data_IF_948438869541
#
_entry.id   IF_948438869541
#
_cell.length_a   1.000
_cell.length_b   1.000
_cell.length_c   1.000
_cell.angle_alpha   90.00
_cell.angle_beta   90.00
_cell.angle_gamma   90.00
#
_symmetry.space_group_name_H-M   'P 1'
#
loop_
_entity.id
_entity.type
_entity.pdbx_description
1 polymer ?
#
# COMPACT_ATOMS: atom_id res chain seq x y z
N UNK A 1 37.30 17.67 24.34
CA UNK A 1 37.17 16.59 24.43
C UNK A 1 35.31 16.73 24.31
N UNK A 2 34.79 15.84 23.03
CA UNK A 2 33.34 15.59 22.70
C UNK A 2 33.15 14.25 23.14
N UNK A 3 32.52 13.81 24.34
CA UNK A 3 32.20 12.34 25.01
C UNK A 3 30.36 12.20 23.69
N UNK A 4 31.34 11.22 22.82
CA UNK A 4 30.31 11.02 22.25
C UNK A 4 28.59 10.12 22.72
N UNK A 5 28.47 10.58 22.51
CA UNK A 5 26.72 10.21 23.07
C UNK A 5 26.34 8.80 21.92
N UNK A 6 27.05 7.92 22.67
CA UNK A 6 26.57 6.65 22.66
C UNK A 6 24.98 6.19 23.04
N UNK A 7 23.79 6.51 22.33
CA UNK A 7 22.74 6.35 22.48
C UNK A 7 22.96 5.20 22.33
N UNK A 8 21.97 4.43 23.00
CA UNK A 8 21.55 2.89 23.20
C UNK A 8 20.55 3.31 22.06
N UNK A 9 20.79 1.95 21.27
CA UNK A 9 19.32 1.84 20.35
C UNK A 9 18.04 1.84 21.16
N UNK A 10 16.90 2.38 20.68
CA UNK A 10 15.82 2.53 21.55
C UNK A 10 15.60 1.42 21.56
N UNK A 11 15.26 0.57 22.23
CA UNK A 11 14.75 -0.81 22.09
C UNK A 11 12.94 -1.31 21.78
N UNK A 12 12.78 -1.91 20.99
CA UNK A 12 11.32 -1.95 20.66
C UNK A 12 10.78 -3.06 20.39
N UNK A 13 9.55 -3.90 19.93
CA UNK A 13 9.31 -5.00 19.63
C UNK A 13 9.63 -5.75 18.08
N UNK A 14 10.07 -4.10 17.31
CA UNK A 14 10.46 -4.24 15.81
C UNK A 14 11.58 -4.55 15.19
N UNK A 15 12.18 -3.74 16.15
CA UNK A 15 13.73 -4.12 16.49
C UNK A 15 14.26 -5.75 16.98
N UNK A 16 13.65 -5.86 18.01
CA UNK A 16 13.95 -7.14 18.11
C UNK A 16 13.61 -8.60 16.95
N UNK A 17 12.22 -8.73 16.92
CA UNK A 17 11.93 -9.18 15.38
C UNK A 17 13.02 -9.01 14.44
N UNK A 18 13.65 -8.07 13.78
CA UNK A 18 14.43 -8.00 12.80
C UNK A 18 16.13 -8.38 13.96
N UNK A 19 16.42 -8.33 15.05
CA UNK A 19 17.77 -9.06 15.28
C UNK A 19 17.49 -10.54 15.74
N UNK A 20 15.95 -11.49 15.21
CA UNK A 20 15.78 -12.61 15.43
C UNK A 20 16.12 -12.88 14.47
N UNK A 21 15.46 -11.81 13.22
CA UNK A 21 15.49 -12.57 11.84
C UNK A 21 16.72 -12.88 11.02
N UNK A 22 17.67 -11.35 11.45
CA UNK A 22 18.83 -11.72 10.90
C UNK A 22 19.84 -12.82 12.00
N UNK A 23 19.78 -12.85 13.02
CA UNK A 23 20.27 -14.34 14.06
C UNK A 23 19.72 -15.40 13.40
N UNK A 24 18.56 -15.66 12.72
CA UNK A 24 18.20 -16.70 12.52
C UNK A 24 18.28 -17.34 11.05
N UNK A 25 19.12 -16.31 10.53
CA UNK A 25 19.30 -16.22 8.77
C UNK A 25 18.31 -15.82 7.60
N UNK A 26 16.59 -15.74 8.42
CA UNK A 26 15.89 -15.23 7.45
C UNK A 26 16.12 -14.36 6.68
N UNK A 27 16.79 -13.70 6.76
CA UNK A 27 16.92 -12.07 5.80
C UNK A 27 18.66 -12.46 5.40
N UNK A 28 18.99 -12.54 4.26
CA UNK A 28 19.95 -12.70 3.62
C UNK A 28 20.77 -11.16 2.97
N UNK A 29 21.66 -10.88 3.72
CA UNK A 29 22.16 -9.37 3.79
C UNK A 29 21.86 -8.30 4.23
N UNK A 30 21.00 -7.05 3.37
CA UNK A 30 20.45 -6.41 4.53
C UNK A 30 19.55 -5.73 4.75
N UNK A 31 19.22 -5.42 5.87
CA UNK A 31 17.97 -5.45 6.64
C UNK A 31 17.05 -3.92 5.25
N UNK A 32 15.72 -4.27 4.77
CA UNK A 32 15.61 -3.60 3.92
C UNK A 32 13.83 -3.17 4.18
N UNK A 33 13.65 -2.12 3.67
CA UNK A 33 12.54 -1.35 4.46
C UNK A 33 12.28 -0.46 3.39
N UNK A 34 10.29 0.19 4.01
CA UNK A 34 10.16 1.50 2.61
C UNK A 34 8.84 1.97 3.82
N UNK A 35 8.69 3.09 3.20
CA UNK A 35 7.60 4.23 3.74
C UNK A 35 7.53 4.18 2.37
N UNK A 36 5.91 3.59 1.79
CA UNK A 36 4.90 3.87 1.10
C UNK A 36 3.77 4.76 1.00
N UNK A 37 3.66 6.04 0.66
CA UNK A 37 2.94 6.84 0.99
C UNK A 37 2.05 6.89 0.05
N UNK A 38 0.91 6.85 0.14
CA UNK A 38 -0.67 7.15 -1.46
C UNK A 38 -0.30 8.86 -1.69
N UNK A 39 0.16 9.31 -2.53
CA UNK A 39 -0.02 10.38 -2.95
C UNK A 39 -0.85 11.86 -3.54
N UNK A 40 -2.01 11.48 -2.20
CA UNK A 40 -2.97 11.78 -1.66
C UNK A 40 -3.56 13.05 -1.00
N UNK A 41 -2.33 13.46 -0.86
CA UNK A 41 -2.64 14.79 0.39
C UNK A 41 -1.24 14.92 0.75
N UNK A 42 -1.27 15.93 1.95
CA UNK A 42 -0.33 16.26 2.98
C UNK A 42 0.00 15.19 4.01
N UNK A 43 0.86 15.03 4.37
CA UNK A 43 1.86 14.11 5.64
C UNK A 43 0.81 14.81 6.95
N UNK A 44 0.78 13.57 8.04
CA UNK A 44 0.35 14.73 9.48
C UNK A 44 1.13 13.69 10.26
N UNK A 45 1.77 14.36 11.54
CA UNK A 45 2.45 14.06 12.40
C UNK A 45 2.15 12.22 12.48
N UNK A 46 1.44 11.86 12.09
CA UNK A 46 1.13 10.04 12.27
C UNK A 46 1.91 9.45 11.32
N UNK A 47 2.12 10.40 10.07
CA UNK A 47 3.04 9.69 9.26
C UNK A 47 4.07 10.24 9.60
N UNK A 48 4.93 10.86 10.22
CA UNK A 48 6.37 11.17 10.51
C UNK A 48 6.94 10.12 11.74
N UNK A 49 5.66 9.15 12.49
CA UNK A 49 6.12 8.04 13.12
C UNK A 49 6.26 7.13 12.38
N UNK A 50 5.78 6.45 11.10
CA UNK A 50 6.14 5.49 10.13
C UNK A 50 7.16 6.14 9.88
N UNK A 51 7.53 7.18 9.39
CA UNK A 51 8.74 7.24 8.61
C UNK A 51 10.02 7.48 9.51
N UNK A 52 10.05 7.83 10.42
CA UNK A 52 11.21 7.86 11.72
C UNK A 52 11.30 6.35 11.96
N UNK A 53 10.02 5.13 11.75
CA UNK A 53 10.10 4.02 12.30
C UNK A 53 10.95 3.46 11.16
N UNK A 54 10.81 3.37 9.96
CA UNK A 54 10.93 2.59 8.86
C UNK A 54 12.79 2.88 8.22
N UNK A 55 12.73 4.67 8.17
CA UNK A 55 14.22 4.73 8.16
C UNK A 55 15.11 4.73 9.43
N UNK A 56 14.28 4.82 10.07
CA UNK A 56 15.19 4.85 11.38
C UNK A 56 16.15 3.23 11.64
N UNK A 57 14.61 2.04 11.69
CA UNK A 57 15.07 0.75 11.21
C UNK A 57 16.22 0.50 10.69
N UNK A 58 15.99 1.17 9.59
CA UNK A 58 16.92 1.26 8.29
C UNK A 58 18.64 1.42 8.97
N UNK A 59 18.75 2.75 9.46
CA UNK A 59 20.09 3.24 9.79
C UNK A 59 20.32 2.73 10.92
N UNK A 60 19.84 1.66 12.20
CA UNK A 60 19.95 0.53 13.17
C UNK A 60 20.85 -0.05 12.85
N UNK A 61 20.52 -1.05 11.45
CA UNK A 61 20.76 -2.04 11.00
C UNK A 61 21.44 -1.97 10.04
N UNK A 62 22.68 -0.60 9.19
CA UNK A 62 22.82 -0.49 8.51
C UNK A 62 21.97 -0.74 7.21
N UNK A 63 21.37 -0.82 7.02
CA UNK A 63 20.20 -1.61 6.00
C UNK A 63 19.62 0.28 5.13
N UNK A 64 18.59 -0.44 4.01
CA UNK A 64 18.33 0.74 3.23
C UNK A 64 16.28 0.95 3.37
N UNK A 65 16.21 2.05 2.95
CA UNK A 65 14.80 2.13 3.27
C UNK A 65 14.27 3.00 1.74
N UNK A 66 13.63 2.54 0.92
CA UNK A 66 13.06 3.15 0.00
C UNK A 66 11.77 4.14 0.36
N UNK A 67 11.63 5.13 -0.54
CA UNK A 67 10.59 5.71 -0.73
C UNK A 67 10.12 5.30 -2.18
N UNK A 68 8.75 4.51 -1.45
CA UNK A 68 7.69 4.59 -2.58
C UNK A 68 6.16 4.68 -2.71
N UNK A 69 5.70 5.41 -3.89
CA UNK A 69 4.93 6.21 -3.46
C UNK A 69 3.56 5.06 -4.73
N UNK A 70 2.61 4.68 -3.40
CA UNK A 70 1.51 4.10 -3.52
C UNK A 70 0.65 4.64 -4.64
N UNK A 71 0.63 4.89 -6.11
CA UNK A 71 0.01 5.66 -6.70
C UNK A 71 -1.10 4.63 -7.38
N UNK A 72 -1.71 4.04 -6.81
CA UNK A 72 -2.68 2.86 -7.43
C UNK A 72 -4.02 3.20 -7.86
N UNK A 73 -4.67 4.82 -7.27
CA UNK A 73 -5.68 5.30 -7.49
C UNK A 73 -5.66 7.17 -8.05
N UNK A 74 -6.06 6.56 -9.31
CA UNK A 74 -5.66 8.25 -10.06
C UNK A 74 -6.11 9.36 -10.18
N UNK A 75 -7.70 8.90 -9.03
CA UNK A 75 -8.60 9.80 -8.85
C UNK A 75 -7.88 10.97 -7.73
N UNK A 76 -7.05 10.55 -7.23
CA UNK A 76 -6.85 11.66 -5.79
C UNK A 76 -5.53 12.00 -5.26
N UNK A 77 -4.64 11.46 -6.27
CA UNK A 77 -3.14 11.34 -6.43
C UNK A 77 -2.51 12.68 -7.82
N UNK A 78 -1.31 13.33 -6.78
CA UNK A 78 -0.87 14.52 -7.95
C UNK A 78 0.40 14.70 -7.47
N UNK A 79 0.82 15.38 -8.36
CA UNK A 79 2.60 15.65 -8.38
C UNK A 79 2.82 16.80 -7.18
N UNK A 80 2.41 17.88 -6.86
CA UNK A 80 2.10 18.23 -5.66
C UNK A 80 2.29 17.36 -4.28
N UNK A 81 1.37 16.65 -4.23
CA UNK A 81 1.38 15.63 -3.13
C UNK A 81 3.03 14.96 -2.88
N UNK A 82 3.35 14.46 -4.28
CA UNK A 82 4.53 13.79 -3.98
C UNK A 82 5.76 14.56 -4.05
N UNK A 83 5.88 16.20 -3.89
CA UNK A 83 6.48 17.43 -4.08
C UNK A 83 6.65 17.54 -2.62
N UNK A 84 5.70 17.25 -2.15
CA UNK A 84 5.30 18.04 -0.18
C UNK A 84 5.70 16.34 0.31
N UNK A 85 5.27 15.28 0.13
CA UNK A 85 5.86 14.03 0.46
C UNK A 85 7.16 14.13 0.99
N UNK A 86 8.36 14.06 -0.77
CA UNK A 86 9.31 14.57 -0.45
C UNK A 86 10.68 15.47 0.78
N UNK A 87 9.59 16.70 0.67
CA UNK A 87 9.90 17.91 1.82
C UNK A 87 9.85 17.08 2.96
N UNK A 88 8.97 16.88 3.17
CA UNK A 88 8.60 16.22 5.04
C UNK A 88 9.78 15.38 4.92
N UNK A 89 9.57 14.29 4.31
CA UNK A 89 10.83 13.08 4.80
C UNK A 89 12.17 13.95 4.15
N UNK A 90 12.83 14.76 4.09
CA UNK A 90 13.75 15.37 3.79
C UNK A 90 13.99 16.09 5.14
N UNK A 91 13.04 16.83 5.70
CA UNK A 91 12.96 17.59 6.82
C UNK A 91 13.11 17.18 7.68
N UNK A 92 12.21 15.58 7.72
CA UNK A 92 12.47 14.51 9.21
C UNK A 92 13.73 14.33 9.02
N UNK A 93 15.09 14.77 8.27
CA UNK A 93 16.59 14.12 8.74
C UNK A 93 17.03 13.05 7.54
N UNK A 94 15.90 12.63 7.06
CA UNK A 94 15.94 11.30 6.02
C UNK A 94 15.98 11.17 4.95
N UNK A 95 16.69 10.73 3.66
CA UNK A 95 17.10 10.42 2.83
C UNK A 95 17.07 9.00 2.11
N UNK A 96 16.34 8.74 0.86
CA UNK A 96 16.23 7.67 0.65
C UNK A 96 17.06 7.33 -0.83
N UNK A 97 18.39 8.31 -0.83
CA UNK A 97 19.75 7.63 -1.89
C UNK A 97 19.28 7.26 -3.08
N UNK A 98 18.06 8.17 -3.84
CA UNK A 98 17.56 7.82 -4.94
C UNK A 98 16.78 6.52 -5.16
N UNK A 99 16.54 5.55 -4.22
CA UNK A 99 15.62 5.05 -3.86
C UNK A 99 14.35 5.43 -4.12
N UNK A 100 13.45 5.88 -5.09
CA UNK A 100 12.43 6.26 -5.38
C UNK A 100 11.56 5.47 -6.16
N UNK A 101 10.76 5.10 -5.91
CA UNK A 101 9.78 4.02 -6.68
C UNK A 101 8.49 3.91 -6.58
N UNK A 102 7.76 3.63 -7.73
CA UNK A 102 6.50 4.08 -7.74
C UNK A 102 5.38 3.02 -8.14
N UNK A 103 4.51 2.40 -7.74
CA UNK A 103 3.46 1.11 -7.70
C UNK A 103 3.32 1.22 -9.25
N UNK A 104 2.79 2.59 -9.78
CA UNK A 104 2.59 2.66 -10.95
C UNK A 104 3.82 1.90 -12.42
N UNK A 105 5.18 2.17 -11.95
CA UNK A 105 6.38 1.67 -12.87
C UNK A 105 5.96 0.26 -12.72
N UNK A 106 5.48 -0.60 -12.04
CA UNK A 106 4.95 -2.31 -12.01
C UNK A 106 3.71 -2.51 -12.39
N UNK A 107 3.39 -1.93 -13.17
CA UNK A 107 1.94 -2.03 -13.82
C UNK A 107 1.94 -3.41 -14.15
N UNK A 108 2.67 -3.09 -15.38
CA UNK A 108 3.10 -4.48 -16.58
C UNK A 108 3.23 -5.58 -15.66
N UNK A 109 4.42 -5.72 -14.81
CA UNK A 109 5.17 -6.70 -14.02
C UNK A 109 3.86 -7.21 -13.15
N UNK A 110 3.00 -6.27 -12.45
CA UNK A 110 1.75 -6.85 -11.68
C UNK A 110 0.26 -7.53 -12.49
N UNK A 111 0.25 -6.87 -13.79
CA UNK A 111 -0.56 -7.62 -14.85
C UNK A 111 -0.02 -8.99 -15.22
N UNK A 112 1.19 -9.00 -15.57
CA UNK A 112 1.83 -10.36 -15.84
C UNK A 112 1.77 -11.70 -14.60
N UNK A 113 2.01 -11.19 -13.37
CA UNK A 113 1.83 -12.00 -11.85
C UNK A 113 -0.28 -12.42 -11.93
N UNK A 114 -0.81 -11.43 -12.48
CA UNK A 114 -2.36 -11.78 -12.85
C UNK A 114 -2.40 -12.38 -13.66
N UNK A 115 -1.94 -12.30 -14.79
CA UNK A 115 -1.61 -13.46 -15.47
C UNK A 115 -1.94 -15.13 -15.37
N UNK A 116 -0.28 -15.17 -14.35
CA UNK A 116 0.15 -16.18 -14.49
C UNK A 116 -0.97 -16.74 -12.62
N UNK A 117 -1.74 -15.90 -11.91
CA UNK A 117 -2.65 -16.91 -11.18
C UNK A 117 -4.10 -16.78 -12.48
N UNK A 118 -4.59 -16.95 -13.19
CA UNK A 118 -5.28 -17.02 -13.93
C UNK A 118 -5.14 -18.26 -14.83
N UNK A 119 -3.76 -18.38 -15.04
CA UNK A 119 -3.61 -19.50 -16.20
C UNK A 119 -3.28 -20.92 -14.96
N UNK A 120 -2.89 -20.63 -13.74
CA UNK A 120 -3.19 -21.45 -12.67
C UNK A 120 -4.34 -21.62 -12.32
N UNK A 121 -5.69 -20.93 -12.65
CA UNK A 121 -6.79 -21.00 -12.03
C UNK A 121 -7.32 -20.50 -10.60
N UNK A 122 -6.48 -19.84 -9.98
CA UNK A 122 -6.88 -18.78 -9.05
C UNK A 122 -7.01 -17.46 -9.01
N UNK A 123 -7.56 -17.02 -10.19
CA UNK A 123 -8.05 -15.84 -10.45
C UNK A 123 -9.08 -15.80 -11.44
N UNK A 124 -10.51 -15.13 -11.62
CA UNK A 124 -11.23 -15.06 -12.50
C UNK A 124 -11.73 -13.93 -12.81
N UNK A 125 -12.25 -13.68 -14.10
CA UNK A 125 -13.55 -12.54 -14.42
C UNK A 125 -14.55 -12.19 -13.72
N UNK A 126 -14.73 -11.36 -13.07
CA UNK A 126 -16.17 -11.19 -12.86
C UNK A 126 -16.99 -9.91 -13.00
N UNK A 127 -17.89 -10.63 -13.79
CA UNK A 127 -19.35 -9.53 -14.50
C UNK A 127 -20.50 -8.62 -13.83
N UNK A 128 -20.37 -8.87 -12.09
CA UNK A 128 -20.83 -8.58 -11.14
C UNK A 128 -20.53 -6.75 -10.54
N UNK A 129 -21.29 -5.96 -10.49
CA UNK A 129 -21.39 -4.74 -10.49
C UNK A 129 -20.79 -4.99 -9.06
N UNK A 130 -19.99 -3.64 -8.06
CA UNK A 130 -19.47 -3.19 -7.03
C UNK A 130 -20.11 -3.56 -6.11
N UNK A 131 -21.68 -2.86 -5.98
CA UNK A 131 -22.87 -3.36 -5.11
C UNK A 131 -22.77 -4.87 -4.72
N UNK A 132 -23.28 -5.54 -6.48
CA UNK A 132 -23.35 -7.13 -6.14
C UNK A 132 -22.26 -8.08 -5.55
N UNK A 133 -21.12 -7.48 -5.91
CA UNK A 133 -19.62 -8.39 -5.27
C UNK A 133 -19.68 -8.15 -3.82
N UNK A 134 -20.26 -6.82 -3.60
CA UNK A 134 -20.23 -6.52 -2.09
C UNK A 134 -21.92 -6.89 -1.25
N UNK A 135 -22.72 -7.47 -2.03
CA UNK A 135 -23.72 -8.32 -1.32
C UNK A 135 -23.38 -9.86 -1.10
N UNK A 136 -22.87 -10.20 -2.21
CA UNK A 136 -22.34 -11.77 -1.98
C UNK A 136 -21.53 -12.16 -0.98
N UNK A 137 -20.53 -11.51 -1.26
CA UNK A 137 -19.19 -11.44 0.12
C UNK A 137 -19.58 -12.23 1.81
N UNK A 138 -21.08 -11.52 1.86
CA UNK A 138 -21.91 -12.28 3.30
C UNK A 138 -21.01 -11.36 4.08
N UNK A 139 -21.29 -11.57 5.37
CA UNK A 139 -20.45 -11.10 6.67
C UNK A 139 -20.00 -11.60 7.79
N UNK A 140 -19.73 -11.09 8.71
CA UNK A 140 -18.41 -11.95 9.87
C UNK A 140 -18.94 -13.23 10.31
N UNK A 141 -20.93 -13.05 10.06
CA UNK A 141 -21.06 -14.11 10.89
C UNK A 141 -22.14 -15.19 9.85
N UNK A 142 -21.86 -14.82 8.46
CA UNK A 142 -22.74 -15.80 7.46
C UNK A 142 -21.73 -15.42 6.53
N UNK A 143 -21.55 -16.66 5.62
CA UNK A 143 -20.43 -16.67 4.50
C UNK A 143 -21.03 -16.51 3.20
N UNK A 144 -19.93 -16.15 2.37
CA UNK A 144 -20.37 -15.21 0.95
C UNK A 144 -20.84 -16.62 0.57
N UNK A 145 -21.03 -15.81 -0.77
CA UNK A 145 -22.20 -16.86 -2.71
C UNK A 145 -20.68 -16.93 -3.33
N UNK A 146 -20.57 -17.69 -4.46
CA UNK A 146 -19.86 -17.81 -5.29
C UNK A 146 -20.87 -17.21 -6.53
N UNK A 147 -19.32 -16.62 -7.16
CA UNK A 147 -20.42 -15.26 -8.62
C UNK A 147 -20.52 -16.67 -9.49
N UNK A 148 -21.18 -16.46 -10.05
CA UNK A 148 -22.21 -17.24 -11.27
C UNK A 148 -20.77 -17.57 -12.24
N UNK A 149 -19.78 -16.22 -12.49
CA UNK A 149 -18.52 -15.96 -13.00
C UNK A 149 -17.18 -16.97 -12.67
N UNK A 150 -17.53 -17.35 -11.19
CA UNK A 150 -16.44 -18.53 -10.65
C UNK A 150 -15.70 -19.13 -11.25
N UNK A 151 -16.17 -19.63 -12.23
CA UNK A 151 -15.72 -21.64 -12.32
C UNK A 151 -16.05 -21.24 -13.98
N UNK A 152 -15.29 -19.99 -14.86
CA UNK A 152 -15.30 -19.99 -16.08
C UNK A 152 -13.95 -20.45 -16.21
N UNK A 153 -13.40 -20.81 -17.63
CA UNK A 153 -12.23 -21.58 -18.04
C UNK A 153 -11.25 -20.80 -17.77
N UNK A 154 -10.22 -21.31 -17.81
CA UNK A 154 -8.75 -20.21 -17.95
C UNK A 154 -8.62 -19.23 -19.04
N UNK A 155 -8.83 -20.04 -20.31
CA UNK A 155 -8.81 -19.63 -21.69
C UNK A 155 -10.13 -18.79 -21.49
N UNK A 156 -11.46 -18.55 -21.45
CA UNK A 156 -12.15 -17.02 -21.15
C UNK A 156 -11.70 -16.51 -20.55
N UNK A 157 -11.24 -16.74 -19.07
CA UNK A 157 -10.41 -15.58 -18.43
C UNK A 157 -9.17 -14.58 -18.35
N UNK A 158 -8.34 -15.50 -19.14
CA UNK A 158 -7.34 -15.00 -20.09
C UNK A 158 -7.58 -13.83 -21.37
N UNK A 159 -8.66 -14.60 -22.15
CA UNK A 159 -9.08 -13.70 -23.00
C UNK A 159 -10.11 -12.62 -22.84
N UNK A 160 -11.03 -12.67 -21.56
CA UNK A 160 -11.43 -11.32 -20.79
C UNK A 160 -10.61 -10.74 -20.26
N UNK A 161 -9.60 -11.10 -19.65
CA UNK A 161 -8.48 -9.78 -18.91
C UNK A 161 -7.80 -9.27 -20.01
N UNK A 162 -7.26 -9.95 -20.95
CA UNK A 162 -6.64 -9.25 -22.02
C UNK A 162 -8.17 -7.88 -22.36
N UNK A 163 -8.57 -8.35 -23.33
CA UNK A 163 -9.68 -7.64 -23.55
C UNK A 163 -10.01 -6.43 -22.22
N UNK A 164 -10.13 -6.64 -21.14
CA UNK A 164 -10.21 -5.88 -20.28
C UNK A 164 -9.02 -4.40 -19.97
N UNK A 165 -8.43 -5.22 -20.11
CA UNK A 165 -6.87 -4.26 -20.66
C UNK A 165 -6.65 -3.71 -22.00
N UNK A 166 -7.33 -4.32 -22.77
CA UNK A 166 -7.27 -3.26 -24.35
C UNK A 166 -8.45 -2.34 -24.44
N UNK A 167 -9.26 -1.95 -22.87
CA UNK A 167 -10.11 -1.53 -23.09
C UNK A 167 -11.49 -1.30 -23.55
N UNK A 168 -12.05 -2.74 -23.91
CA UNK A 168 -12.91 -2.86 -24.72
C UNK A 168 -14.39 -2.70 -24.04
N UNK A 169 -14.24 -2.75 -22.75
CA UNK A 169 -15.27 -3.02 -21.61
C UNK A 169 -15.69 -1.70 -20.96
N UNK A 170 -16.80 -1.22 -20.61
CA UNK A 170 -16.69 0.11 -19.85
C UNK A 170 -16.49 0.07 -18.41
N UNK A 171 -16.18 1.12 -17.78
CA UNK A 171 -15.33 0.71 -16.25
C UNK A 171 -16.83 0.36 -15.49
N UNK A 172 -16.01 -0.35 -14.47
CA UNK A 172 -17.19 -0.79 -13.51
C UNK A 172 -17.98 -2.62 -13.97
N UNK A 173 -17.68 -2.74 -15.59
CA UNK A 173 -18.52 -3.84 -15.93
C UNK A 173 -18.08 -5.12 -15.44
N UNK A 174 -16.45 -4.81 -15.54
CA UNK A 174 -16.01 -6.24 -14.85
C UNK A 174 -14.44 -6.30 -13.99
N UNK A 175 -14.18 -7.23 -13.20
CA UNK A 175 -12.83 -7.05 -12.56
C UNK A 175 -12.42 -8.46 -12.47
N UNK A 176 -11.00 -8.60 -12.34
CA UNK A 176 -10.00 -9.33 -11.94
C UNK A 176 -10.38 -9.76 -10.03
N UNK A 177 -10.67 -10.77 -10.19
CA UNK A 177 -10.95 -11.48 -8.59
C UNK A 177 -9.79 -12.45 -8.17
N UNK A 178 -9.47 -12.88 -7.27
CA UNK A 178 -8.75 -14.01 -6.86
C UNK A 178 -9.57 -14.96 -6.36
N UNK A 179 -9.34 -16.41 -6.42
CA UNK A 179 -10.03 -17.40 -6.50
C UNK A 179 -9.76 -18.40 -5.07
N UNK A 180 -10.14 -17.83 -3.92
CA UNK A 180 -9.80 -17.99 -2.56
C UNK A 180 -10.95 -19.48 -2.32
N UNK A 181 -11.79 -18.53 -1.39
CA UNK A 181 -12.74 -19.12 -0.20
C UNK A 181 -14.04 -18.41 -0.05
N UNK A 182 -14.95 -18.09 -0.47
CA UNK A 182 -16.24 -17.49 0.28
C UNK A 182 -16.65 -17.79 1.18
N UNK A 183 -16.40 -18.65 1.89
CA UNK A 183 -16.84 -19.30 3.42
C UNK A 183 -15.64 -19.17 4.21
N UNK A 184 -14.83 -17.85 3.83
CA UNK A 184 -13.42 -17.83 4.80
C UNK A 184 -14.18 -16.83 5.92
N UNK A 185 -13.60 -17.02 6.94
CA UNK A 185 -13.82 -16.24 7.85
C UNK A 185 -13.20 -14.63 7.92
N UNK A 186 -11.94 -14.69 7.50
CA UNK A 186 -11.72 -13.44 6.97
C UNK A 186 -12.58 -12.88 6.00
N UNK A 187 -12.76 -11.80 5.83
CA UNK A 187 -13.87 -10.86 4.61
C UNK A 187 -12.75 -10.67 3.48
N UNK A 188 -11.58 -10.63 3.58
CA UNK A 188 -10.51 -10.25 2.54
C UNK A 188 -10.19 -11.19 1.73
N UNK A 189 -10.26 -12.38 2.43
CA UNK A 189 -10.20 -13.92 1.74
C UNK A 189 -11.24 -14.12 0.81
N UNK A 190 -12.45 -13.76 0.87
CA UNK A 190 -14.02 -14.11 0.19
C UNK A 190 -13.48 -13.62 -0.95
N UNK A 191 -12.80 -14.23 -2.25
CA UNK A 191 -12.33 -13.52 -3.68
C UNK A 191 -12.29 -12.24 -3.83
N UNK A 192 -11.29 -11.70 -3.29
CA UNK A 192 -11.02 -10.37 -3.37
C UNK A 192 -10.61 -9.66 -5.15
N UNK A 193 -11.66 -8.56 -5.03
CA UNK A 193 -10.96 -7.83 -6.36
C UNK A 193 -9.51 -7.45 -6.63
N UNK A 194 -8.66 -7.47 -7.46
CA UNK A 194 -7.44 -7.50 -7.95
C UNK A 194 -7.93 -6.60 -8.66
N UNK A 195 -8.42 -6.09 -9.64
CA UNK A 195 -8.69 -5.03 -10.77
C UNK A 195 -9.55 -4.72 -11.10
N UNK A 196 -9.58 -3.38 -11.38
CA UNK A 196 -10.79 -3.20 -11.97
C UNK A 196 -11.05 -1.77 -13.03
N UNK A 197 -11.72 -2.05 -13.46
CA UNK A 197 -12.03 -1.24 -14.70
C UNK A 197 -12.33 0.37 -14.74
N UNK A 198 -11.41 1.75 -14.76
CA UNK A 198 -11.48 2.98 -15.20
C UNK A 198 -10.83 3.65 -15.95
N UNK A 199 -11.44 4.52 -16.74
CA UNK A 199 -11.04 5.44 -17.74
C UNK A 199 -10.86 6.64 -16.56
N UNK A 200 -9.69 6.36 -16.35
CA UNK A 200 -9.08 8.14 -15.84
C UNK A 200 -7.64 8.66 -15.82
N UNK A 201 -7.36 9.53 -15.76
CA UNK A 201 -5.92 10.11 -15.72
C UNK A 201 -5.24 9.77 -15.44
N UNK A 202 -3.53 9.15 -15.22
CA UNK A 202 -2.83 8.90 -14.18
C UNK A 202 -1.81 10.06 -14.28
N UNK A 203 -1.21 10.81 -13.52
CA UNK A 203 -0.64 12.03 -13.40
C UNK A 203 0.69 11.25 -14.22
N UNK A 204 1.44 10.13 -13.99
CA UNK A 204 2.29 9.23 -14.22
C UNK A 204 2.11 8.92 -16.05
N UNK A 205 0.94 8.13 -15.75
CA UNK A 205 0.89 7.15 -17.08
C UNK A 205 0.18 7.57 -17.97
N UNK A 206 -0.14 8.91 -17.49
CA UNK A 206 -1.23 9.42 -18.73
C UNK A 206 -2.58 8.45 -19.20
N UNK A 207 -3.24 8.35 -20.04
CA UNK A 207 -4.04 7.62 -20.58
C UNK A 207 -3.77 6.19 -21.10
N UNK A 208 -2.74 5.75 -20.81
CA UNK A 208 -2.26 4.03 -21.56
C UNK A 208 -2.50 3.38 -20.61
N UNK A 209 -3.47 2.90 -19.88
CA UNK A 209 -3.80 2.83 -18.26
C UNK A 209 -5.32 2.92 -18.40
N UNK A 210 -6.37 1.75 -18.48
CA UNK A 210 -7.45 1.86 -18.08
C UNK A 210 -8.14 0.61 -16.86
N UNK A 211 -7.05 -0.62 -16.74
CA UNK A 211 -6.96 -1.36 -15.69
C UNK A 211 -6.15 -1.33 -14.45
N UNK A 212 -7.02 -0.89 -13.54
CA UNK A 212 -6.22 -0.25 -12.00
C UNK A 212 -6.13 -1.51 -10.83
N UNK A 213 -4.84 -2.06 -10.08
CA UNK A 213 -4.71 -2.91 -9.44
C UNK A 213 -5.43 -2.21 -8.30
N UNK A 214 -5.64 -3.11 -7.06
CA UNK A 214 -5.89 -2.79 -6.01
C UNK A 214 -5.07 -2.70 -5.21
N UNK A 215 -5.21 -2.18 -3.63
CA UNK A 215 -3.94 -2.29 -2.95
C UNK A 215 -3.77 -3.16 -2.70
N UNK A 216 -4.81 -4.46 -2.07
CA UNK A 216 -4.13 -6.19 -2.03
C UNK A 216 -3.08 -6.65 -2.52
N UNK A 217 -3.81 -5.67 -3.92
CA UNK A 217 -3.38 -7.25 -4.83
C UNK A 217 -1.38 -6.05 -5.48
N UNK A 218 -1.13 -5.08 -5.22
CA UNK A 218 -0.01 -4.11 -6.10
C UNK A 218 0.91 -3.91 -4.38
N UNK A 219 0.65 -4.06 -3.53
CA UNK A 219 1.61 -3.90 -2.21
C UNK A 219 2.47 -4.64 -1.80
N UNK A 220 1.90 -6.47 -2.05
CA UNK A 220 2.72 -7.41 -1.41
C UNK A 220 3.49 -7.48 -2.50
N UNK A 221 3.16 -7.19 -3.72
CA UNK A 221 4.25 -7.72 -5.26
C UNK A 221 4.86 -6.48 -5.33
N UNK A 222 4.91 -5.41 -5.20
CA UNK A 222 5.99 -4.35 -5.28
C UNK A 222 6.98 -4.38 -3.79
N UNK A 223 6.44 -4.69 -2.77
CA UNK A 223 7.34 -5.29 -1.82
C UNK A 223 8.59 -6.20 -2.11
N UNK A 224 7.95 -7.41 -3.01
CA UNK A 224 8.92 -8.36 -3.74
C UNK A 224 9.69 -8.13 -4.30
N UNK A 225 9.24 -7.18 -5.46
CA UNK A 225 10.16 -7.03 -6.49
C UNK A 225 11.24 -5.72 -6.18
N UNK A 226 10.72 -5.06 -4.95
CA UNK A 226 11.89 -4.02 -4.02
C UNK A 226 13.09 -4.92 -3.33
N UNK A 227 12.35 -5.94 -2.96
CA UNK A 227 13.31 -6.72 -2.44
C UNK A 227 13.38 -6.34 -0.85
N UNK A 228 12.23 -5.78 -0.35
CA UNK A 228 11.65 -5.52 1.31
C UNK A 228 11.94 -6.38 1.81
N UNK A 229 12.79 -6.53 2.61
CA UNK A 229 12.81 -7.81 3.97
C UNK A 229 11.55 -7.73 5.06
N UNK A 230 11.27 -6.41 5.47
CA UNK A 230 10.64 -6.18 6.48
C UNK A 230 9.54 -5.08 6.07
N UNK A 231 7.91 -5.82 5.84
CA UNK A 231 7.24 -4.79 5.96
C UNK A 231 6.44 -4.19 6.56
N UNK A 232 6.87 -3.38 7.39
CA UNK A 232 6.27 -2.69 8.09
C UNK A 232 4.96 -1.51 8.03
N UNK A 233 3.84 -1.59 8.61
CA UNK A 233 2.53 -1.51 8.53
C UNK A 233 2.29 -0.92 9.40
N UNK A 234 0.79 -0.02 9.64
CA UNK A 234 0.33 -0.01 11.04
C UNK A 234 -1.43 -1.17 10.78
N UNK A 235 -1.58 -1.19 12.58
CA UNK A 235 -2.19 -1.79 12.60
C UNK A 235 -3.43 -2.33 12.33
N UNK A 236 -3.53 -1.88 11.48
CA UNK A 236 -5.13 -1.47 10.79
C UNK A 236 -5.07 -2.59 9.24
N UNK A 237 -3.43 -3.08 8.96
CA UNK A 237 -3.51 -3.86 7.68
C UNK A 237 -2.81 -5.38 8.89
N UNK A 238 -3.19 -5.71 9.74
CA UNK A 238 -3.46 -7.40 9.87
C UNK A 238 -4.02 -8.25 9.43
N UNK A 239 -5.14 -7.55 9.55
CA UNK A 239 -6.31 -8.20 8.66
C UNK A 239 -6.03 -8.76 7.25
N UNK A 240 -5.10 -7.50 6.33
CA UNK A 240 -4.67 -7.55 5.34
C UNK A 240 -3.48 -9.01 5.02
N UNK A 241 -2.68 -9.05 6.13
CA UNK A 241 -1.51 -10.02 5.77
C UNK A 241 -1.76 -11.32 5.46
N UNK A 242 -3.03 -12.01 5.83
CA UNK A 242 -3.32 -13.18 5.44
C UNK A 242 -3.35 -13.23 3.95
N UNK A 243 -3.87 -12.33 3.03
CA UNK A 243 -4.08 -12.16 1.64
C UNK A 243 -2.52 -11.43 1.10
N UNK A 244 -1.74 -10.63 1.62
CA UNK A 244 -0.60 -10.47 1.20
C UNK A 244 0.65 -11.79 1.08
N UNK A 245 0.40 -12.83 2.00
CA UNK A 245 1.11 -13.68 2.10
C UNK A 245 0.49 -14.88 0.90
N UNK A 246 -0.77 -14.56 0.47
CA UNK A 246 -1.52 -15.96 0.16
C UNK A 246 -1.57 -15.17 -1.08
N UNK A 247 -1.15 -13.71 -2.31
CA UNK A 247 -0.57 -13.70 -2.93
C UNK A 247 0.76 -13.77 -3.53
N UNK A 248 1.82 -13.71 -2.34
CA UNK A 248 3.08 -14.10 -2.86
C UNK A 248 3.58 -15.37 -2.41
N UNK A 249 2.84 -16.20 -2.17
CA UNK A 249 3.02 -17.86 -2.17
C UNK A 249 2.59 -17.95 -3.46
N UNK A 250 1.34 -18.41 -3.80
CA UNK A 250 0.62 -18.54 -4.79
C UNK A 250 1.18 -17.99 -5.82
N UNK A 251 2.27 -16.70 -6.06
CA UNK A 251 3.27 -16.56 -7.25
C UNK A 251 4.59 -16.76 -6.84
N UNK A 252 4.87 -17.54 -6.31
CA UNK A 252 6.35 -18.56 -5.89
C UNK A 252 7.27 -17.40 -5.88
N UNK A 253 7.18 -15.90 -5.41
CA UNK A 253 7.91 -15.05 -5.58
C UNK A 253 8.58 -14.52 -3.86
N UNK A 254 9.88 -13.94 -4.14
CA UNK A 254 10.57 -13.36 -2.36
C UNK A 254 9.20 -12.91 -1.41
N UNK A 255 9.16 -13.31 -0.47
CA UNK A 255 8.29 -13.18 0.66
C UNK A 255 8.74 -12.12 1.60
N UNK A 256 8.25 -11.04 1.76
CA UNK A 256 8.75 -10.15 2.65
C UNK A 256 8.16 -10.40 3.85
N UNK A 257 8.68 -9.78 5.33
CA UNK A 257 8.05 -10.10 6.42
C UNK A 257 7.06 -8.93 6.72
N UNK A 258 6.16 -9.04 7.01
CA UNK A 258 4.94 -8.06 7.22
C UNK A 258 4.77 -8.14 8.70
N UNK A 259 5.31 -6.77 9.27
CA UNK A 259 4.72 -6.47 10.47
C UNK A 259 3.97 -4.87 11.09
N UNK A 260 3.38 -5.38 12.05
CA UNK A 260 2.52 -4.39 12.15
C UNK A 260 2.61 -3.75 13.33
N UNK A 261 2.28 -2.41 13.48
CA UNK A 261 2.38 -1.35 14.52
C UNK A 261 1.33 -0.77 14.94
N UNK A 262 1.20 0.13 16.18
CA UNK A 262 0.03 0.92 16.95
C UNK A 262 -0.11 1.99 16.16
N UNK A 263 -1.08 2.38 14.92
CA UNK A 263 -0.89 3.76 14.80
C UNK A 263 -0.78 4.91 15.85
N UNK A 264 0.02 6.09 15.41
CA UNK A 264 -0.12 7.39 16.65
C UNK A 264 -1.49 8.42 16.85
N UNK A 265 -2.54 7.95 17.88
CA UNK A 265 -3.20 8.60 18.49
C UNK A 265 -3.12 9.96 19.31
N UNK A 266 -3.96 10.81 19.02
CA UNK A 266 -3.59 11.87 20.04
C UNK A 266 -4.91 12.71 20.34
N UNK A 267 -5.04 13.08 21.38
CA UNK A 267 -6.23 13.61 22.11
C UNK A 267 -6.60 14.57 21.57
N UNK A 268 -7.72 15.14 21.46
CA UNK A 268 -8.03 16.34 20.84
C UNK A 268 -7.15 16.72 19.53
N UNK A 269 -7.23 16.27 18.67
CA UNK A 269 -6.32 16.46 17.49
C UNK A 269 -7.10 15.09 16.15
N UNK A 270 -7.59 15.84 15.17
CA UNK A 270 -8.11 15.08 14.02
C UNK A 270 -7.00 14.52 13.11
N UNK A 271 -6.70 12.68 12.99
CA UNK A 271 -5.87 13.05 12.09
C UNK A 271 -6.28 12.12 11.02
N UNK A 272 -7.92 12.16 11.04
CA UNK A 272 -8.69 11.64 9.27
C UNK A 272 -8.27 12.88 8.10
N UNK A 273 -7.47 11.99 7.25
CA UNK A 273 -7.02 13.29 5.83
C UNK A 273 -8.73 13.34 5.08
N UNK A 274 -9.49 12.58 5.24
CA UNK A 274 -11.32 13.44 4.93
C UNK A 274 -11.32 14.35 5.26
N UNK A 275 -11.43 14.59 6.82
CA UNK A 275 -12.04 15.74 7.89
C UNK A 275 -10.55 16.95 7.53
N UNK A 276 -9.49 16.84 7.61
CA UNK A 276 -8.28 17.77 7.18
C UNK A 276 -8.75 17.95 5.98
N UNK A 277 -9.11 17.67 4.58
CA UNK A 277 -9.39 17.62 3.46
C UNK A 277 -10.73 18.80 3.46
N UNK A 278 -11.55 18.46 4.41
CA UNK A 278 -12.84 19.52 4.32
C UNK A 278 -12.66 20.91 5.20
N UNK A 279 -11.58 20.75 5.91
CA UNK A 279 -11.12 21.88 6.30
C UNK A 279 -10.25 23.07 4.95
N UNK A 280 -9.69 22.52 4.65
CA UNK A 280 -9.47 23.22 3.48
C UNK A 280 -10.17 23.57 2.52
N UNK A 281 -11.36 22.43 1.82
CA UNK A 281 -12.58 22.95 0.82
C UNK A 281 -13.26 24.00 1.15
N UNK A 282 -13.68 23.96 2.52
CA UNK A 282 -14.51 24.92 3.18
C UNK A 282 -13.76 26.70 3.49
N UNK A 283 -12.82 26.54 3.13
CA UNK A 283 -11.68 27.91 3.84
C UNK A 283 -11.58 27.91 5.27
N UNK A 284 -11.89 26.98 5.91
CA UNK A 284 -12.19 27.01 7.39
C UNK A 284 -10.29 27.31 8.13
N UNK A 285 -9.53 27.05 7.35
CA UNK A 285 -8.14 26.94 7.21
C UNK A 285 -6.81 27.52 6.12
N UNK A 286 -6.08 28.21 6.13
CA UNK A 286 -5.38 29.04 4.99
C UNK A 286 -4.89 28.16 3.73
N UNK A 287 -4.96 26.17 4.07
CA UNK A 287 -4.45 25.53 3.34
C UNK A 287 -3.34 24.23 4.37
N UNK A 288 -3.21 23.49 3.47
CA UNK A 288 -2.45 22.16 4.19
C UNK A 288 -1.50 22.54 5.35
N UNK A 289 -0.51 23.64 4.95
CA UNK A 289 0.71 24.14 5.64
C UNK A 289 -0.02 25.11 6.81
N UNK A 290 -1.36 25.16 7.30
CA UNK A 290 -1.74 26.39 8.00
C UNK A 290 -1.05 25.68 9.80
N UNK A 291 -0.70 26.71 10.34
CA UNK A 291 -0.11 26.28 11.41
C UNK A 291 -1.17 25.51 12.67
N UNK A 292 -2.63 25.66 12.65
CA UNK A 292 -4.07 25.25 13.00
C UNK A 292 -3.90 23.42 12.73
N UNK A 293 -3.34 22.93 10.90
CA UNK A 293 -3.10 21.99 10.47
C UNK A 293 -2.39 21.18 11.67
N UNK A 294 -2.72 19.55 11.71
CA UNK A 294 -1.67 18.88 12.12
C UNK A 294 -0.66 18.02 11.19
N UNK A 295 -0.82 18.71 10.33
CA UNK A 295 0.64 18.10 8.94
C UNK A 295 1.85 18.67 9.39
N UNK A 296 2.82 17.61 8.40
CA UNK A 296 4.22 18.05 9.17
C UNK A 296 4.42 19.65 8.74
N UNK A 297 4.06 20.70 7.28
CA UNK A 297 4.32 21.53 7.50
C UNK A 297 3.71 22.56 7.47
N UNK A 298 2.37 22.13 8.73
CA UNK A 298 2.01 23.08 9.55
C UNK A 298 2.70 23.06 10.92
N UNK A 299 3.27 21.78 11.25
CA UNK A 299 4.01 21.66 12.47
C UNK A 299 5.36 22.83 11.95
N UNK A 300 5.77 22.68 11.14
CA UNK A 300 6.89 23.13 10.60
C UNK A 300 6.87 24.56 10.72
N UNK A 301 5.60 25.62 10.27
CA UNK A 301 5.25 26.80 9.99
C UNK A 301 4.83 27.05 11.87
N UNK A 302 4.88 26.36 12.69
CA UNK A 302 4.61 26.53 13.83
C UNK A 302 5.75 26.88 14.64
N UNK A 303 6.90 26.56 13.64
CA UNK A 303 8.56 26.42 14.34
C UNK A 303 8.65 25.18 15.09
N UNK A 304 8.07 24.30 15.01
CA UNK A 304 8.84 23.04 15.44
C UNK A 304 10.02 22.45 14.52
N UNK A 305 10.88 21.70 15.46
CA UNK A 305 12.27 21.25 14.62
C UNK A 305 11.70 19.93 14.30
N UNK A 306 12.30 19.14 13.60
CA UNK A 306 12.31 17.14 13.26
C UNK A 306 13.23 16.67 14.50
#
# INVERSE_FOLDING_TARGET
>A
MTESDDKKPRENFIRDIVREDLAAGRVEGRVHTRFPPEPNGYLHIGHAKSICLNFGLAADFDGLCNLRFDDTNPETESLEYVASIKEDVRWLGFDWDGREYYASDYYEKLYEFAEILVRKGQAYVCDLSAEDVTATRGTLTRPGTDSPFRNRTVEENLDLFRRMRAGEFPDGSKSLRAKIDMAHPNLLLRDPVMYRIRRVHHYRRGDAWCLYPTYDWAHGQSDSIEGITHSICTLEFEVHRPLYDWFLKELGVFKPRQIEFARLNLSHTVLSKRKLLLLVKENRVDGWDDPRMPTISGLRRRGYTP
#
